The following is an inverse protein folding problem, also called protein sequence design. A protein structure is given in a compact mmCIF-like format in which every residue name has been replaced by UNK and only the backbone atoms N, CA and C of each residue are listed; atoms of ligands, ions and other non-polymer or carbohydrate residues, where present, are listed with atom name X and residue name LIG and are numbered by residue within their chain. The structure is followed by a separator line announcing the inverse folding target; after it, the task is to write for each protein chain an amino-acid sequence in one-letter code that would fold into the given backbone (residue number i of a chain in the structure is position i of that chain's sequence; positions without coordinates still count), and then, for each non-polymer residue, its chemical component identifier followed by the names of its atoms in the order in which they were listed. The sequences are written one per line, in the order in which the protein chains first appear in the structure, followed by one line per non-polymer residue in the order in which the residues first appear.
data_IF_854388932660
#
_entry.id   IF_854388932660
#
_cell.length_a   1.000
_cell.length_b   1.000
_cell.length_c   1.000
_cell.angle_alpha   90.00
_cell.angle_beta   90.00
_cell.angle_gamma   90.00
#
_symmetry.space_group_name_H-M   'P 1'
#
loop_
_entity.id
_entity.type
_entity.pdbx_description
1 polymer ?
#
# COMPACT_ATOMS: atom_id res chain seq x y z
N UNK A 1 -13.64 14.88 43.27
CA UNK A 1 -12.31 13.60 42.30
C UNK A 1 -13.22 13.31 40.93
N UNK A 2 -14.38 13.00 40.57
CA UNK A 2 -14.67 12.91 39.44
C UNK A 2 -14.22 13.53 38.22
N UNK A 3 -14.33 14.77 38.57
CA UNK A 3 -13.98 15.94 37.06
C UNK A 3 -12.76 15.51 36.94
N UNK A 4 -11.45 15.36 38.24
CA UNK A 4 -10.02 15.30 37.64
C UNK A 4 -10.02 14.21 36.92
N UNK A 5 -10.54 12.90 37.43
CA UNK A 5 -10.33 11.25 36.06
C UNK A 5 -11.12 11.62 35.22
N UNK A 6 -12.13 12.22 34.62
CA UNK A 6 -12.58 12.64 33.74
C UNK A 6 -11.86 13.45 33.13
N UNK A 7 -11.55 14.30 32.93
CA UNK A 7 -10.18 15.14 32.49
C UNK A 7 -9.33 14.26 32.03
N UNK A 8 -8.60 13.71 33.13
CA UNK A 8 -7.46 12.89 32.47
C UNK A 8 -7.92 11.29 31.57
N UNK A 9 -9.05 10.67 31.68
CA UNK A 9 -9.75 9.96 30.61
C UNK A 9 -9.81 10.68 29.80
N UNK A 10 -10.23 11.60 29.12
CA UNK A 10 -10.65 12.86 27.98
C UNK A 10 -9.29 13.16 27.44
N UNK A 11 -8.13 13.23 28.11
CA UNK A 11 -6.84 13.10 27.09
C UNK A 11 -6.46 12.28 26.88
N UNK A 12 -6.17 10.99 27.90
CA UNK A 12 -5.77 10.01 26.90
C UNK A 12 -6.76 9.08 25.93
N UNK A 13 -7.91 9.30 26.12
CA UNK A 13 -9.07 9.08 24.81
C UNK A 13 -8.16 9.86 23.92
N UNK A 14 -8.09 11.37 24.08
CA UNK A 14 -7.66 11.54 22.75
C UNK A 14 -6.31 11.50 22.27
N UNK A 15 -5.33 10.88 22.97
CA UNK A 15 -4.19 10.68 23.08
C UNK A 15 -4.24 9.36 22.38
N UNK A 16 -5.52 8.26 22.16
CA UNK A 16 -5.61 7.09 21.83
C UNK A 16 -6.35 7.16 20.38
N UNK A 17 -7.20 8.15 20.23
CA UNK A 17 -7.69 8.18 18.90
C UNK A 17 -6.30 9.12 17.75
N UNK A 18 -5.61 9.79 18.62
CA UNK A 18 -4.15 10.42 17.75
C UNK A 18 -3.69 9.05 17.39
N UNK A 19 -3.24 8.15 18.41
CA UNK A 19 -2.08 7.13 17.99
C UNK A 19 -2.95 6.06 16.86
N UNK A 20 -4.09 5.92 16.64
CA UNK A 20 -5.15 5.04 15.74
C UNK A 20 -4.58 5.57 14.45
N UNK A 21 -4.90 7.41 14.23
CA UNK A 21 -4.50 8.10 13.06
C UNK A 21 -3.56 7.95 12.60
N UNK A 22 -2.45 8.08 13.57
CA UNK A 22 -1.41 7.97 12.65
C UNK A 22 -0.69 6.71 12.72
N UNK A 23 -1.33 5.57 13.01
CA UNK A 23 -1.27 4.20 12.37
C UNK A 23 -1.98 3.98 11.16
N UNK A 24 -3.09 4.51 11.31
CA UNK A 24 -3.57 4.25 9.39
C UNK A 24 -2.97 5.15 8.28
N UNK A 25 -2.41 6.57 9.23
CA UNK A 25 -1.44 7.44 7.86
C UNK A 25 -0.41 6.59 7.61
N UNK A 26 0.47 6.38 8.52
CA UNK A 26 1.40 5.54 8.57
C UNK A 26 1.83 4.00 7.38
N UNK A 27 0.02 3.36 7.65
CA UNK A 27 0.16 2.68 6.72
C UNK A 27 -0.31 2.88 5.52
N UNK A 28 -0.80 4.00 5.12
CA UNK A 28 -0.88 4.59 3.65
C UNK A 28 0.48 5.05 3.27
N UNK A 29 1.01 5.56 3.86
CA UNK A 29 2.45 6.00 3.56
C UNK A 29 3.44 4.91 3.25
N UNK A 30 3.54 3.62 4.12
CA UNK A 30 4.21 2.57 3.57
C UNK A 30 3.71 1.85 2.40
N UNK A 31 2.36 2.24 1.76
CA UNK A 31 1.77 1.75 0.51
C UNK A 31 2.76 2.13 -0.18
N UNK A 32 2.62 3.55 -0.32
CA UNK A 32 3.15 4.54 -0.98
C UNK A 32 4.21 4.88 -1.27
N UNK A 33 4.81 4.20 -0.40
CA UNK A 33 7.01 4.27 -0.14
C UNK A 33 7.31 3.08 -0.81
N UNK A 34 6.50 1.92 -1.18
CA UNK A 34 6.94 0.69 -1.90
C UNK A 34 6.28 0.96 -3.43
N UNK A 35 4.87 1.82 -3.68
CA UNK A 35 5.01 2.12 -4.82
C UNK A 35 6.08 3.04 -6.08
N UNK A 36 6.56 4.26 -4.57
CA UNK A 36 7.72 4.86 -5.20
C UNK A 36 8.71 4.42 -5.44
N UNK A 37 9.30 3.27 -4.25
CA UNK A 37 10.63 2.63 -4.83
C UNK A 37 10.37 1.61 -6.23
N UNK A 38 9.77 1.12 -6.80
CA UNK A 38 8.81 0.60 -8.22
C UNK A 38 9.34 1.85 -9.05
N UNK A 39 9.01 2.51 -8.93
CA UNK A 39 8.86 3.69 -9.44
C UNK A 39 10.21 4.25 -9.93
N UNK A 40 10.70 4.39 -8.81
CA UNK A 40 12.29 4.39 -8.94
C UNK A 40 13.06 3.91 -9.45
N UNK A 41 13.05 2.48 -9.03
CA UNK A 41 13.49 1.19 -9.88
C UNK A 41 13.57 1.34 -11.37
N UNK A 42 12.10 1.38 -12.12
CA UNK A 42 12.17 1.68 -13.24
C UNK A 42 12.39 2.64 -14.36
N UNK A 43 12.36 3.86 -13.65
CA UNK A 43 12.60 4.96 -14.12
C UNK A 43 14.02 4.95 -14.30
N UNK A 44 15.29 4.52 -12.98
CA UNK A 44 16.29 4.40 -13.00
C UNK A 44 16.96 3.23 -14.17
N UNK A 45 16.34 1.92 -14.65
CA UNK A 45 16.34 1.21 -16.06
C UNK A 45 16.07 2.07 -16.67
N UNK A 46 15.25 2.96 -17.28
CA UNK A 46 14.65 4.05 -18.35
C UNK A 46 16.09 4.68 -18.74
N UNK A 47 16.78 5.19 -17.37
CA UNK A 47 17.76 6.54 -17.71
C UNK A 47 18.45 5.71 -18.09
N UNK A 48 19.54 4.35 -17.32
CA UNK A 48 20.52 4.01 -17.58
C UNK A 48 20.53 3.46 -19.34
N UNK A 49 19.06 3.01 -20.18
CA UNK A 49 18.92 2.60 -21.44
C UNK A 49 19.57 3.87 -21.92
N UNK A 50 18.79 4.98 -21.92
CA UNK A 50 18.98 6.33 -22.95
C UNK A 50 20.21 7.01 -22.76
N UNK A 51 20.76 6.72 -21.40
CA UNK A 51 22.65 7.11 -21.19
C UNK A 51 23.59 6.17 -21.62
N UNK A 52 23.11 4.39 -22.24
CA UNK A 52 23.75 4.04 -22.93
C UNK A 52 23.62 4.58 -24.24
N UNK A 53 22.27 4.96 -24.49
CA UNK A 53 21.94 5.41 -26.21
C UNK A 53 22.90 6.33 -26.47
N UNK A 54 22.86 7.63 -26.06
CA UNK A 54 23.90 8.82 -26.31
C UNK A 54 25.13 8.19 -26.00
N UNK A 55 25.70 7.57 -24.96
CA UNK A 55 27.29 6.81 -25.20
C UNK A 55 27.55 5.89 -26.72
N UNK A 56 26.42 5.11 -27.21
CA UNK A 56 26.44 4.43 -28.06
C UNK A 56 26.87 5.62 -29.32
N UNK A 57 26.01 6.61 -29.55
CA UNK A 57 26.09 7.68 -31.01
C UNK A 57 27.23 8.46 -30.50
N UNK A 58 28.02 8.73 -29.45
CA UNK A 58 29.33 10.15 -29.01
C UNK A 58 30.13 8.66 -29.21
N UNK A 59 30.47 7.54 -28.97
CA UNK A 59 31.64 6.90 -29.16
C UNK A 59 31.71 5.89 -30.96
N UNK A 60 32.90 5.39 -30.60
CA UNK A 60 33.32 5.08 -32.36
C UNK A 60 32.52 3.72 -32.34
N UNK A 61 31.30 3.62 -32.08
CA UNK A 61 30.55 2.57 -31.86
C UNK A 61 29.46 2.51 -33.78
N UNK A 62 29.27 1.04 -34.07
CA UNK A 62 29.17 1.04 -35.93
C UNK A 62 27.65 2.02 -36.13
N UNK A 63 26.79 2.22 -35.14
CA UNK A 63 25.42 3.12 -35.20
C UNK A 63 26.25 4.21 -35.13
N UNK A 64 27.00 4.82 -34.38
CA UNK A 64 27.69 7.03 -34.73
C UNK A 64 28.08 6.72 -36.15
N UNK A 65 29.05 5.42 -36.35
CA UNK A 65 29.43 5.30 -37.52
C UNK A 65 28.57 5.36 -38.71
N UNK A 66 27.57 4.87 -38.68
CA UNK A 66 26.43 4.60 -39.63
C UNK A 66 25.44 6.23 -39.89
N UNK A 67 25.40 6.12 -38.52
CA UNK A 67 24.31 7.94 -38.52
C UNK A 67 25.54 9.00 -39.05
N UNK A 68 26.49 8.91 -39.11
CA UNK A 68 28.10 9.81 -39.50
C UNK A 68 27.47 9.85 -40.95
N UNK A 69 28.22 8.38 -41.43
CA UNK A 69 27.79 8.56 -43.17
C UNK A 69 26.03 8.87 -43.73
N UNK A 70 25.48 8.77 -43.17
CA UNK A 70 24.30 9.34 -43.23
C UNK A 70 23.91 10.52 -42.95
N UNK A 71 25.23 11.50 -42.45
CA UNK A 71 25.13 12.95 -42.37
C UNK A 71 23.16 13.43 -41.38
N UNK A 72 23.11 11.99 -40.14
CA UNK A 72 21.90 12.74 -39.47
C UNK A 72 22.64 12.24 -37.69
N UNK A 73 23.96 12.26 -37.73
CA UNK A 73 24.50 11.82 -36.59
C UNK A 73 24.57 12.80 -35.31
N UNK A 74 24.25 14.42 -36.01
CA UNK A 74 23.68 15.30 -34.87
C UNK A 74 22.26 15.84 -34.53
N UNK A 75 21.49 15.30 -35.28
CA UNK A 75 19.89 15.46 -35.14
C UNK A 75 19.65 14.48 -34.37
N UNK A 76 20.37 12.81 -34.59
CA UNK A 76 19.74 12.12 -33.84
C UNK A 76 20.58 12.17 -32.14
N UNK A 77 22.11 12.33 -31.98
CA UNK A 77 22.27 12.74 -30.81
C UNK A 77 21.44 13.58 -29.95
N UNK A 78 21.33 14.80 -30.58
CA UNK A 78 20.48 15.64 -29.98
C UNK A 78 19.06 15.05 -29.31
N UNK A 79 18.42 14.36 -30.31
CA UNK A 79 17.74 13.80 -30.02
C UNK A 79 17.34 12.74 -28.67
N UNK A 80 18.64 12.10 -28.43
CA UNK A 80 18.97 10.93 -27.86
C UNK A 80 19.29 11.74 -26.66
N UNK A 81 19.96 12.62 -26.04
CA UNK A 81 20.33 13.69 -25.14
C UNK A 81 18.94 14.25 -24.73
N UNK A 82 17.92 14.51 -25.52
CA UNK A 82 16.53 15.21 -24.66
C UNK A 82 15.85 13.74 -24.17
N UNK A 83 16.13 12.57 -24.72
CA UNK A 83 15.28 12.05 -24.30
C UNK A 83 16.11 11.82 -22.74
N UNK A 84 17.17 11.21 -22.73
CA UNK A 84 17.91 10.95 -21.58
C UNK A 84 18.15 12.23 -20.37
N UNK A 85 17.85 13.40 -20.72
CA UNK A 85 17.11 14.57 -19.74
C UNK A 85 15.96 14.20 -19.35
N UNK A 86 15.24 14.14 -20.37
CA UNK A 86 13.58 13.81 -19.65
C UNK A 86 13.30 12.77 -18.96
N UNK A 87 14.39 11.37 -19.24
CA UNK A 87 14.58 10.42 -18.23
C UNK A 87 15.20 10.65 -16.45
N UNK A 88 16.13 11.50 -16.90
CA UNK A 88 16.48 12.16 -16.01
C UNK A 88 15.85 12.89 -15.04
N UNK A 89 14.82 13.60 -15.61
CA UNK A 89 14.03 14.86 -15.08
C UNK A 89 12.47 13.87 -14.35
N UNK A 90 12.29 12.94 -14.72
CA UNK A 90 11.40 12.18 -13.72
C UNK A 90 11.69 11.17 -12.84
N UNK A 91 13.30 10.45 -13.37
CA UNK A 91 13.62 9.97 -12.34
C UNK A 91 14.04 10.31 -10.94
N UNK A 92 14.98 11.99 -11.30
CA UNK A 92 15.15 12.65 -10.53
C UNK A 92 13.49 13.59 -9.36
N UNK A 93 12.59 13.58 -9.94
CA UNK A 93 11.35 13.76 -8.97
C UNK A 93 11.15 12.66 -8.50
N UNK A 94 11.02 11.37 -8.94
CA UNK A 94 10.35 10.12 -8.33
C UNK A 94 11.72 9.79 -7.00
N UNK A 95 12.46 10.08 -7.14
CA UNK A 95 13.64 9.88 -5.66
C UNK A 95 13.07 11.30 -4.91
N UNK A 96 12.78 12.51 -5.37
CA UNK A 96 12.26 13.58 -4.14
C UNK A 96 10.84 12.77 -3.23
N UNK A 97 10.04 12.71 -4.34
CA UNK A 97 8.71 12.03 -3.55
C UNK A 97 8.95 11.12 -2.94
N UNK A 98 9.81 9.97 -3.09
CA UNK A 98 10.39 8.73 -2.46
C UNK A 98 10.97 9.09 -0.84
N UNK A 99 11.72 10.25 -1.18
CA UNK A 99 12.41 10.72 0.65
C UNK A 99 11.36 11.78 0.82
N UNK A 100 10.54 12.58 0.15
CA UNK A 100 9.47 13.00 1.16
C UNK A 100 8.72 12.06 1.85
N UNK A 101 8.04 11.14 1.41
CA UNK A 101 6.93 9.96 2.11
C UNK A 101 8.18 9.36 3.14
N UNK A 102 9.50 9.32 2.70
CA UNK A 102 10.43 8.52 3.82
C UNK A 102 10.57 9.06 5.22
N UNK A 103 10.79 11.25 4.95
CA UNK A 103 10.84 12.00 5.68
C UNK A 103 9.33 11.43 6.62
N UNK A 104 8.35 12.10 5.67
CA UNK A 104 6.80 11.96 6.33
C UNK A 104 6.50 10.55 7.33
N UNK A 105 6.83 9.77 6.96
CA UNK A 105 7.26 8.41 7.53
C UNK A 105 8.21 8.56 9.12
N UNK A 106 9.07 9.03 8.63
CA UNK A 106 10.10 9.12 10.03
C UNK A 106 9.67 10.40 11.32
N UNK A 107 8.93 11.19 10.88
CA UNK A 107 8.44 12.65 11.54
C UNK A 107 6.63 11.54 12.58
N UNK A 108 5.98 10.97 11.36
CA UNK A 108 5.06 10.30 11.99
C UNK A 108 5.10 9.24 13.10
N UNK A 109 6.47 8.51 13.02
CA UNK A 109 7.04 7.52 13.45
C UNK A 109 7.60 8.13 14.71
N UNK A 110 7.97 9.20 15.01
CA UNK A 110 8.21 10.42 16.30
C UNK A 110 7.37 10.68 16.63
N UNK A 111 6.33 10.99 16.44
CA UNK A 111 5.03 11.54 17.05
C UNK A 111 4.11 10.32 17.07
N UNK A 112 4.47 9.22 17.32
CA UNK A 112 3.46 7.53 17.31
C UNK A 112 4.07 7.63 18.81
N UNK A 113 5.64 8.19 19.09
CA UNK A 113 5.99 7.47 20.04
C UNK A 113 5.72 8.05 21.81
N UNK A 114 5.39 9.40 21.13
CA UNK A 114 4.18 10.19 22.26
C UNK A 114 3.20 9.49 22.62
N UNK A 115 2.06 8.57 22.04
CA UNK A 115 1.17 8.40 22.00
C UNK A 115 1.25 6.85 22.64
N UNK A 116 2.12 6.35 22.26
CA UNK A 116 2.15 4.41 22.72
C UNK A 116 1.34 3.89 23.94
N UNK A 117 1.40 5.05 25.19
CA UNK A 117 1.28 4.67 26.39
C UNK A 117 -0.13 4.79 27.19
N UNK A 118 -0.95 5.91 26.04
CA UNK A 118 -2.62 5.91 26.04
C UNK A 118 -3.13 5.28 25.98
N UNK A 119 -3.21 3.92 25.13
CA UNK A 119 -4.26 3.16 25.69
C UNK A 119 -3.83 2.25 26.54
N UNK A 120 -3.27 2.19 27.57
CA UNK A 120 -2.80 1.55 28.43
C UNK A 120 -2.69 2.17 29.83
N UNK A 121 -2.78 4.01 29.55
CA UNK A 121 -2.93 4.87 30.93
C UNK A 121 -4.70 5.07 30.31
N UNK A 122 -5.16 4.39 29.42
CA UNK A 122 -6.62 5.04 29.47
C UNK A 122 -7.73 3.72 30.38
N UNK A 123 -6.98 2.61 29.81
CA UNK A 123 -7.61 1.70 30.36
C UNK A 123 -7.88 1.61 31.92
N UNK A 124 -6.63 1.54 32.02
CA UNK A 124 -5.91 1.97 34.26
C UNK A 124 -6.91 3.30 34.20
N UNK A 125 -6.94 4.47 33.73
CA UNK A 125 -8.18 5.38 34.61
C UNK A 125 -9.17 5.04 34.42
N UNK A 126 -10.11 4.07 33.54
CA UNK A 126 -11.20 3.66 33.25
C UNK A 126 -11.57 2.55 34.15
N UNK A 127 -10.84 1.75 34.80
CA UNK A 127 -10.68 0.89 35.79
C UNK A 127 -10.78 1.41 37.05
N UNK A 128 -10.42 2.43 37.59
CA UNK A 128 -10.08 3.25 37.97
C UNK A 128 -11.56 3.99 38.53
N UNK A 129 -12.35 4.48 37.47
CA UNK A 129 -13.03 4.80 37.57
C UNK A 129 -14.64 4.29 37.89
N UNK A 130 -14.30 3.00 37.34
CA UNK A 130 -15.24 1.93 37.63
C UNK A 130 -15.00 1.71 38.78
N UNK A 131 -14.20 1.19 39.56
CA UNK A 131 -13.69 0.78 40.90
C UNK A 131 -14.47 1.65 42.00
N UNK A 132 -14.13 3.13 41.91
CA UNK A 132 -14.66 4.32 42.40
C UNK A 132 -16.70 4.10 42.19
N UNK A 133 -17.09 4.21 40.82
CA UNK A 133 -18.72 4.19 41.22
C UNK A 133 -18.80 2.83 41.64
N UNK A 134 -18.97 1.51 41.07
CA UNK A 134 -18.71 0.21 42.34
C UNK A 134 -18.86 0.75 43.71
N UNK A 135 -17.79 1.12 44.12
CA UNK A 135 -17.96 1.23 45.58
C UNK A 135 -18.88 2.26 45.91
N UNK A 136 -19.30 3.54 45.04
CA UNK A 136 -20.20 4.56 45.76
C UNK A 136 -21.85 4.45 45.90
N UNK A 137 -21.77 3.76 44.98
CA UNK A 137 -23.28 3.56 44.52
C UNK A 137 -24.10 2.36 43.59
N UNK A 138 -24.29 1.30 44.39
CA UNK A 138 -24.77 -0.43 44.54
C UNK A 138 -25.64 -0.41 42.62
N UNK A 139 -26.57 0.72 42.73
CA UNK A 139 -27.45 0.77 41.86
C UNK A 139 -26.98 0.94 40.79
N UNK A 140 -26.09 2.04 40.28
CA UNK A 140 -25.52 2.29 39.37
C UNK A 140 -24.15 1.79 38.97
N UNK A 141 -23.84 0.42 40.09
CA UNK A 141 -22.33 -0.50 39.99
C UNK A 141 -23.44 -1.73 38.81
N UNK A 142 -24.31 -1.78 39.42
CA UNK A 142 -25.49 -2.98 38.47
C UNK A 142 -25.31 -2.60 37.07
N UNK A 143 -25.88 -1.42 36.58
CA UNK A 143 -26.47 -0.82 35.57
C UNK A 143 -24.83 -0.63 34.78
N UNK A 144 -23.77 -0.68 35.25
CA UNK A 144 -22.30 -0.11 34.99
C UNK A 144 -21.95 -1.85 34.25
N UNK A 145 -21.73 -2.40 35.08
CA UNK A 145 -21.65 -3.63 35.43
C UNK A 145 -22.40 -4.92 33.49
N UNK A 146 -23.95 -4.66 33.54
CA UNK A 146 -25.13 -4.75 32.73
C UNK A 146 -24.45 -4.63 31.15
N UNK A 147 -24.43 -2.94 31.43
CA UNK A 147 -23.65 -2.28 29.92
C UNK A 147 -22.13 -2.74 29.41
N UNK A 148 -21.20 -2.89 30.65
CA UNK A 148 -19.76 -3.52 30.11
C UNK A 148 -20.40 -5.06 29.52
N UNK A 149 -21.14 -5.80 29.87
CA UNK A 149 -21.18 -7.36 29.56
C UNK A 149 -22.21 -7.23 27.96
N UNK A 150 -22.92 -6.19 27.70
CA UNK A 150 -23.46 -5.87 26.33
C UNK A 150 -22.39 -5.29 25.43
N UNK A 151 -21.47 -4.46 25.92
CA UNK A 151 -20.49 -3.94 25.03
C UNK A 151 -19.69 -4.79 24.99
N UNK A 152 -19.13 -6.14 25.70
CA UNK A 152 -18.81 -7.00 25.28
C UNK A 152 -18.93 -8.30 24.22
N UNK A 153 -20.43 -8.69 24.71
CA UNK A 153 -21.11 -8.76 23.70
C UNK A 153 -21.14 -8.85 22.34
N UNK A 154 -21.37 -7.39 21.72
CA UNK A 154 -21.39 -6.62 20.91
C UNK A 154 -19.80 -6.66 20.29
N UNK A 155 -19.11 -6.37 20.70
CA UNK A 155 -17.79 -6.26 19.99
C UNK A 155 -17.04 -7.71 20.04
N UNK A 156 -17.65 -8.92 20.76
CA UNK A 156 -17.42 -10.05 20.25
C UNK A 156 -18.16 -10.46 18.49
N UNK A 157 -19.42 -10.13 18.91
CA UNK A 157 -20.24 -10.45 17.79
C UNK A 157 -19.42 -9.46 16.10
N UNK A 158 -19.17 -8.40 16.63
CA UNK A 158 -18.53 -7.47 15.46
C UNK A 158 -17.39 -8.25 14.99
N UNK A 159 -16.42 -8.98 16.22
CA UNK A 159 -15.38 -9.80 15.75
C UNK A 159 -15.41 -10.66 15.18
N UNK A 160 -16.18 -11.59 15.08
CA UNK A 160 -17.08 -12.72 14.54
C UNK A 160 -17.45 -12.71 13.14
N UNK A 161 -18.26 -11.25 12.67
CA UNK A 161 -18.75 -11.29 11.55
C UNK A 161 -17.42 -10.30 10.76
N UNK A 162 -16.46 -9.88 10.88
CA UNK A 162 -15.50 -9.16 10.41
C UNK A 162 -14.58 -10.46 10.08
N UNK A 163 -14.52 -11.51 11.17
CA UNK A 163 -13.77 -12.84 10.68
C UNK A 163 -14.28 -13.75 9.57
N UNK A 164 -15.99 -13.99 9.25
CA UNK A 164 -16.73 -14.20 8.56
C UNK A 164 -16.99 -12.89 7.48
N UNK A 165 -16.76 -12.49 7.34
CA UNK A 165 -16.14 -11.21 6.10
C UNK A 165 -15.04 -11.81 5.63
N UNK A 166 -13.80 -11.52 6.02
CA UNK A 166 -12.91 -12.05 5.74
C UNK A 166 -12.95 -13.21 5.21
N UNK A 167 -13.11 -14.24 5.72
CA UNK A 167 -13.14 -15.91 4.88
C UNK A 167 -14.39 -15.52 3.90
N UNK A 168 -15.33 -15.14 3.75
CA UNK A 168 -16.01 -14.77 2.53
C UNK A 168 -15.16 -14.37 1.29
N UNK A 169 -14.78 -13.01 1.31
CA UNK A 169 -13.63 -12.68 0.87
C UNK A 169 -12.61 -13.75 0.18
N UNK A 170 -12.19 -14.16 1.32
CA UNK A 170 -11.10 -15.69 0.75
C UNK A 170 -11.49 -16.42 -0.05
N UNK A 171 -12.91 -16.62 -0.07
CA UNK A 171 -13.66 -17.86 -0.86
C UNK A 171 -14.42 -16.60 -2.53
N UNK A 172 -14.38 -15.37 -2.36
CA UNK A 172 -14.71 -15.07 -3.60
C UNK A 172 -13.43 -14.99 -4.60
N UNK A 173 -12.40 -14.69 -3.70
CA UNK A 173 -11.09 -14.55 -4.48
C UNK A 173 -10.46 -15.89 -4.86
N UNK A 174 -10.74 -16.57 -4.07
CA UNK A 174 -10.27 -18.20 -4.94
C UNK A 174 -11.16 -18.53 -5.88
N UNK A 175 -12.88 -18.17 -5.61
CA UNK A 175 -13.95 -18.46 -7.06
C UNK A 175 -13.03 -17.88 -8.26
N UNK A 176 -12.97 -16.76 -8.07
CA UNK A 176 -12.31 -15.54 -9.36
C UNK A 176 -11.07 -15.63 -9.99
N UNK A 177 -10.45 -16.94 -8.84
CA UNK A 177 -9.23 -17.91 -9.52
C UNK A 177 -9.60 -18.47 -10.27
N UNK A 178 -10.51 -19.71 -9.75
CA UNK A 178 -11.03 -20.39 -10.53
C UNK A 178 -11.93 -20.51 -11.83
N UNK A 179 -12.76 -19.38 -11.78
CA UNK A 179 -13.13 -19.02 -12.59
C UNK A 179 -12.08 -18.68 -14.28
N UNK A 180 -11.18 -17.53 -13.16
CA UNK A 180 -10.27 -17.19 -14.74
C UNK A 180 -9.28 -18.57 -15.47
N UNK A 181 -8.93 -19.37 -14.68
CA UNK A 181 -8.23 -20.68 -14.85
C UNK A 181 -8.76 -21.72 -15.64
N UNK A 182 -10.81 -21.81 -15.69
CA UNK A 182 -11.62 -22.45 -16.66
C UNK A 182 -11.78 -21.50 -17.47
N UNK A 183 -11.78 -20.37 -17.58
CA UNK A 183 -12.12 -19.55 -18.78
C UNK A 183 -10.73 -19.56 -19.74
N UNK A 184 -9.29 -19.32 -19.22
CA UNK A 184 -8.21 -19.76 -19.53
C UNK A 184 -8.15 -21.12 -20.20
N UNK A 185 -8.48 -22.29 -19.54
CA UNK A 185 -8.27 -23.47 -20.42
C UNK A 185 -9.49 -23.58 -21.41
N UNK A 186 -11.17 -22.90 -21.41
CA UNK A 186 -11.55 -23.16 -22.80
C UNK A 186 -10.83 -22.37 -23.78
N UNK A 187 -10.85 -21.13 -23.49
CA UNK A 187 -9.72 -20.64 -25.05
C UNK A 187 -8.55 -21.76 -25.54
N UNK A 188 -7.71 -22.38 -24.37
CA UNK A 188 -6.95 -23.32 -24.95
C UNK A 188 -7.36 -24.30 -25.65
N UNK A 189 -8.79 -25.03 -25.18
CA UNK A 189 -9.44 -25.78 -25.60
C UNK A 189 -10.00 -25.73 -27.42
N UNK A 190 -10.58 -23.97 -27.15
CA UNK A 190 -10.99 -23.83 -28.77
C UNK A 190 -9.59 -23.71 -29.65
N UNK A 191 -8.45 -23.23 -29.29
CA UNK A 191 -7.74 -23.47 -30.26
C UNK A 191 -6.83 -24.35 -30.43
N UNK A 192 -7.22 -25.76 -29.80
CA UNK A 192 -6.77 -27.11 -30.07
C UNK A 192 -7.41 -27.12 -31.01
N UNK A 193 -8.71 -27.28 -31.36
CA UNK A 193 -9.91 -27.69 -32.12
C UNK A 193 -9.59 -26.88 -32.94
N UNK A 194 -9.14 -25.74 -33.69
CA UNK A 194 -9.27 -24.97 -34.52
C UNK A 194 -7.97 -25.07 -35.05
N UNK A 195 -6.73 -25.87 -34.82
CA UNK A 195 -5.58 -26.67 -35.26
C UNK A 195 -5.55 -27.96 -35.60
N UNK A 196 -6.41 -28.86 -35.13
CA UNK A 196 -6.52 -29.94 -35.62
C UNK A 196 -7.37 -30.71 -36.95
N UNK A 197 -8.25 -29.40 -37.76
CA UNK A 197 -8.61 -29.85 -39.27
C UNK A 197 -7.75 -29.04 -39.67
N UNK A 198 -6.97 -30.41 -40.26
CA UNK A 198 -5.87 -30.40 -41.31
C UNK A 198 -6.61 -30.44 -42.84
N UNK A 199 -6.04 -29.53 -43.47
CA UNK A 199 -7.28 -29.65 -44.84
C UNK A 199 -6.67 -31.51 -45.72
N UNK A 200 -7.91 -31.99 -45.56
CA UNK A 200 -7.89 -33.46 -46.50
C UNK A 200 -7.35 -32.56 -47.47
N UNK A 201 -6.36 -33.37 -47.98
CA UNK A 201 -6.01 -32.94 -49.54
C UNK A 201 -6.34 -34.16 -50.96
N UNK A 202 -7.30 -33.73 -51.48
CA UNK A 202 -8.00 -34.65 -52.11
C UNK A 202 -6.90 -34.73 -53.04
N UNK A 203 -6.39 -35.85 -53.25
CA UNK A 203 -5.22 -36.52 -54.66
C UNK A 203 -6.20 -36.83 -55.93
N UNK A 204 -6.58 -36.55 -56.79
CA UNK A 204 -7.14 -36.89 -58.05
C UNK A 204 -5.32 -37.48 -58.61
#
# INVERSE_FOLDING_TARGET
MYTEINKRLEEAQQGVFRLHKIDSMLKGLKDEQLSLERKVSELKAILDKEDLDVKKLEGNSLAGVFYFVLGRLEERLENEKKEALGAKLKYDQAVRDLEDVKHEISKLCSERGNYMDCERKYESLYAAKRDMLIKSDPDRAQKLLNLTEQLNNSKNALKEIREAISAGRSVISSLEKAMSSLNSAEGWGAVSYTHLTLPTIYSV
#
